data_IF_779167649545
#
_entry.id   IF_779167649545
#
_cell.length_a   1.000
_cell.length_b   1.000
_cell.length_c   1.000
_cell.angle_alpha   90.00
_cell.angle_beta   90.00
_cell.angle_gamma   90.00
#
_symmetry.space_group_name_H-M   'P 1'
#
loop_
_entity.id
_entity.type
_entity.pdbx_description
1 polymer ?
#
# COMPACT_ATOMS: atom_id res chain seq x y z
N UNK A 1 15.98 -27.92 -6.34
CA UNK A 1 14.57 -27.84 -7.02
C UNK A 1 14.28 -27.20 -5.65
N UNK A 2 13.20 -26.07 -6.19
CA UNK A 2 12.25 -25.34 -5.19
C UNK A 2 10.72 -26.37 -5.58
N UNK A 3 10.45 -26.76 -4.79
CA UNK A 3 9.00 -27.18 -4.86
C UNK A 3 7.76 -25.87 -5.00
N UNK A 4 6.50 -26.36 -5.65
CA UNK A 4 5.43 -24.76 -6.04
C UNK A 4 5.34 -24.28 -4.46
N UNK A 5 5.65 -22.98 -4.69
CA UNK A 5 5.14 -22.11 -3.42
C UNK A 5 3.97 -22.15 -2.99
N UNK A 6 3.79 -22.36 -1.78
CA UNK A 6 2.75 -23.03 -0.87
C UNK A 6 1.88 -21.55 -0.56
N UNK A 7 2.46 -20.37 -0.76
CA UNK A 7 1.52 -18.98 -0.47
C UNK A 7 1.16 -18.27 -1.61
N UNK A 8 0.51 -17.67 -1.44
CA UNK A 8 0.30 -16.23 -2.37
C UNK A 8 0.31 -14.90 -1.94
N UNK A 9 0.81 -13.94 -2.03
CA UNK A 9 0.61 -12.40 -2.19
C UNK A 9 -0.26 -11.40 -2.48
N UNK A 10 -0.81 -10.81 -1.70
CA UNK A 10 -1.45 -9.49 -2.30
C UNK A 10 -0.95 -8.45 -1.75
N UNK A 11 -0.61 -7.56 -2.57
CA UNK A 11 -0.30 -6.22 -2.08
C UNK A 11 -1.11 -4.92 -2.60
N UNK A 12 -1.48 -4.11 -1.62
CA UNK A 12 -2.39 -3.47 -1.24
C UNK A 12 -2.33 -2.14 -0.73
N UNK A 13 -2.79 -0.85 -1.21
CA UNK A 13 -2.45 -0.06 -0.37
C UNK A 13 -3.53 0.76 1.05
N UNK A 14 -3.14 1.02 2.23
CA UNK A 14 -4.16 1.61 3.07
C UNK A 14 -3.85 3.78 3.16
N UNK A 15 -4.91 3.95 3.61
CA UNK A 15 -4.48 5.55 4.13
C UNK A 15 -3.86 6.27 3.00
N UNK A 16 -4.62 6.26 1.66
CA UNK A 16 -4.12 6.96 0.50
C UNK A 16 -4.73 8.64 1.10
N UNK A 17 -3.85 9.45 1.07
CA UNK A 17 -4.32 10.85 1.41
C UNK A 17 -3.14 11.95 0.63
N UNK A 18 -3.33 13.13 0.21
CA UNK A 18 -3.05 14.25 0.35
C UNK A 18 -3.33 15.58 0.54
N UNK A 19 -1.63 15.93 1.83
CA UNK A 19 -1.77 16.61 2.79
C UNK A 19 -0.94 17.98 2.29
N UNK A 20 -1.69 19.24 2.45
CA UNK A 20 -0.92 20.50 2.13
C UNK A 20 -0.02 20.75 3.39
N UNK A 21 1.36 20.46 3.41
CA UNK A 21 1.98 20.88 4.35
C UNK A 21 3.13 22.48 3.46
N UNK A 22 2.77 23.47 4.17
CA UNK A 22 3.46 24.42 3.61
C UNK A 22 3.02 25.14 2.17
N UNK A 23 3.71 24.84 1.26
CA UNK A 23 3.95 25.49 -0.02
C UNK A 23 4.05 24.21 -0.79
N UNK A 24 3.89 23.03 -0.13
CA UNK A 24 4.13 21.60 -0.54
C UNK A 24 3.12 20.93 -0.37
N UNK A 25 2.13 19.82 -1.94
CA UNK A 25 1.95 18.97 -1.07
C UNK A 25 2.80 17.33 -0.88
N UNK A 26 1.71 16.79 0.00
CA UNK A 26 2.51 15.40 0.19
C UNK A 26 1.41 14.34 -0.02
N UNK A 27 1.77 13.04 -0.58
CA UNK A 27 1.09 11.87 -0.69
C UNK A 27 1.60 11.10 0.58
N UNK A 28 0.63 10.96 1.02
CA UNK A 28 0.81 9.27 2.05
C UNK A 28 0.08 8.47 2.33
N UNK A 29 1.03 7.16 2.15
CA UNK A 29 -0.14 6.19 1.77
C UNK A 29 1.05 4.64 2.52
N UNK A 30 -0.07 3.70 2.91
CA UNK A 30 0.47 2.76 3.26
C UNK A 30 0.74 1.72 2.36
N UNK A 31 1.87 1.00 2.12
CA UNK A 31 1.85 -0.71 1.57
C UNK A 31 2.08 -1.64 2.43
N UNK A 32 0.85 -2.02 2.20
CA UNK A 32 0.68 -3.70 2.40
C UNK A 32 0.92 -5.00 2.04
N UNK A 33 1.21 -5.99 2.63
CA UNK A 33 1.03 -7.19 1.76
C UNK A 33 -0.10 -8.23 2.73
N UNK A 34 -0.62 -8.67 1.98
CA UNK A 34 -1.06 -10.06 2.58
C UNK A 34 -0.48 -11.45 1.63
N UNK A 35 -0.38 -12.42 2.95
CA UNK A 35 0.18 -13.49 2.85
C UNK A 35 -0.66 -15.02 2.81
N UNK A 36 -1.16 -15.34 2.13
CA UNK A 36 -2.17 -16.16 2.25
C UNK A 36 -2.10 -17.84 1.63
N UNK A 37 -3.01 -18.79 2.13
CA UNK A 37 -2.42 -19.78 1.65
C UNK A 37 -3.07 -20.07 -0.27
N UNK A 38 -2.91 -20.60 -0.81
CA UNK A 38 -3.46 -21.15 -2.40
C UNK A 38 -4.52 -21.77 -2.40
N UNK A 39 -5.26 -21.90 -2.73
CA UNK A 39 -6.47 -22.89 -2.71
C UNK A 39 -7.74 -22.19 -3.09
N UNK A 40 -8.74 -22.63 -2.86
CA UNK A 40 -10.14 -22.34 -3.36
C UNK A 40 -10.78 -21.61 -1.77
N UNK A 41 -10.35 -21.65 -0.58
CA UNK A 41 -10.26 -21.12 0.42
C UNK A 41 -8.99 -20.69 1.12
N UNK A 42 -8.79 -19.79 0.83
CA UNK A 42 -7.89 -18.70 1.02
C UNK A 42 -7.55 -18.14 2.07
N UNK A 43 -6.57 -18.33 3.18
CA UNK A 43 -6.47 -17.67 4.29
C UNK A 43 -5.59 -17.19 4.53
N UNK A 44 -5.77 -15.77 5.16
CA UNK A 44 -4.64 -14.85 5.03
C UNK A 44 -3.79 -15.44 6.35
N UNK A 45 -2.73 -15.20 6.05
CA UNK A 45 -1.66 -16.11 7.36
C UNK A 45 -0.69 -14.62 7.84
N UNK A 46 -0.60 -13.67 7.39
CA UNK A 46 -0.04 -12.95 8.07
C UNK A 46 -0.07 -12.01 6.86
N UNK A 47 -0.43 -10.22 7.79
CA UNK A 47 0.00 -9.01 6.89
C UNK A 47 0.79 -8.14 7.82
N UNK A 48 1.44 -7.88 6.61
CA UNK A 48 2.54 -6.79 6.93
C UNK A 48 2.58 -5.60 6.24
N UNK A 49 2.89 -4.16 7.10
CA UNK A 49 3.24 -2.88 6.12
C UNK A 49 4.79 -3.11 5.96
N UNK A 50 4.79 -2.87 4.64
CA UNK A 50 5.83 -2.82 3.83
C UNK A 50 6.78 -1.48 3.80
N UNK A 51 5.63 -0.46 3.64
CA UNK A 51 6.21 0.86 3.54
C UNK A 51 5.22 2.13 4.18
N UNK A 52 5.59 2.78 4.84
CA UNK A 52 4.90 3.92 5.30
C UNK A 52 5.16 5.06 4.40
N UNK A 53 4.55 6.12 3.88
CA UNK A 53 5.13 6.61 2.34
C UNK A 53 4.57 8.11 3.10
N UNK A 54 5.42 8.96 3.10
CA UNK A 54 5.47 10.36 3.25
C UNK A 54 6.18 11.23 2.56
N UNK A 55 5.89 11.80 1.19
CA UNK A 55 6.79 11.67 -0.02
C UNK A 55 5.89 12.99 -0.76
N UNK A 56 6.85 14.36 -1.30
CA UNK A 56 6.62 15.43 -1.97
C UNK A 56 5.89 15.21 -2.84
N UNK A 57 4.94 15.80 -3.50
CA UNK A 57 4.34 15.06 -4.79
C UNK A 57 5.22 16.13 -6.08
N UNK A 58 5.47 15.46 -6.89
CA UNK A 58 5.91 16.31 -8.29
C UNK A 58 5.14 16.55 -9.35
N UNK A 59 3.40 16.32 -8.95
CA UNK A 59 2.55 16.62 -10.26
C UNK A 59 1.82 17.28 -9.82
N UNK A 60 0.39 17.73 -10.44
CA UNK A 60 -0.60 18.42 -10.45
C UNK A 60 -1.68 17.79 -9.56
N UNK A 61 -1.63 18.07 -8.54
CA UNK A 61 -3.26 17.45 -7.71
C UNK A 61 -4.32 18.25 -7.77
N UNK A 62 -5.23 17.75 -8.08
CA UNK A 62 -6.94 18.57 -8.27
C UNK A 62 -7.11 18.88 -6.71
N UNK A 63 -6.90 20.52 -6.24
CA UNK A 63 -7.38 21.05 -5.29
C UNK A 63 -8.48 20.25 -4.15
N UNK A 64 -9.31 19.75 -4.58
CA UNK A 64 -10.62 19.10 -4.26
C UNK A 64 -10.02 17.30 -3.39
N UNK A 65 -9.15 17.69 -4.21
CA UNK A 65 -8.59 15.76 -3.53
C UNK A 65 -7.13 15.75 -2.03
N UNK A 66 -7.10 17.19 -1.87
CA UNK A 66 -6.01 17.52 -1.23
C UNK A 66 -6.60 18.09 0.25
N UNK A 67 -6.15 17.35 1.80
CA UNK A 67 -6.63 17.55 3.06
C UNK A 67 -5.34 18.80 3.42
#
# INVERSE_FOLDING_TARGET
MFGPRTVKYHIYQKSHRFIRRQQRVYRQNEIWRDISTKGQDSVVLHSERLYQNDVVVKYDVEEHRVE
#
